data_IF_670963797688
#
_entry.id   IF_670963797688
#
_cell.length_a   1.000
_cell.length_b   1.000
_cell.length_c   1.000
_cell.angle_alpha   90.00
_cell.angle_beta   90.00
_cell.angle_gamma   90.00
#
_symmetry.space_group_name_H-M   'P 1'
#
loop_
_entity.id
_entity.type
_entity.pdbx_description
1 polymer ?
#
# COMPACT_ATOMS: atom_id res chain seq x y z
N UNK A 1 -8.03 31.46 -18.68
CA UNK A 1 -8.44 29.76 -19.23
C UNK A 1 -10.02 29.31 -18.05
N UNK A 2 -11.09 28.82 -19.00
CA UNK A 2 -11.84 28.50 -18.13
C UNK A 2 -11.61 27.46 -17.48
N UNK A 3 -11.69 27.08 -15.82
CA UNK A 3 -11.71 25.45 -15.79
C UNK A 3 -13.07 25.14 -15.37
N UNK A 4 -13.11 23.59 -16.20
CA UNK A 4 -14.31 23.07 -16.06
C UNK A 4 -14.12 22.04 -15.32
N UNK A 5 -15.94 21.54 -14.76
CA UNK A 5 -15.66 20.63 -13.50
C UNK A 5 -15.10 19.49 -14.59
N UNK A 6 -14.14 18.69 -13.54
CA UNK A 6 -13.61 17.43 -13.74
C UNK A 6 -13.62 16.10 -12.22
N UNK A 7 -13.88 15.31 -13.29
CA UNK A 7 -13.28 14.04 -11.91
C UNK A 7 -11.99 13.82 -12.06
N UNK A 8 -11.95 13.24 -10.48
CA UNK A 8 -10.51 12.19 -10.27
C UNK A 8 -11.39 10.60 -9.70
N UNK A 9 -11.24 9.59 -10.84
CA UNK A 9 -11.41 8.17 -10.53
C UNK A 9 -9.94 7.36 -9.92
N UNK A 10 -10.11 6.80 -8.72
CA UNK A 10 -9.09 5.36 -7.95
C UNK A 10 -9.68 4.28 -8.97
N UNK A 11 -8.85 3.60 -9.90
CA UNK A 11 -9.59 2.70 -10.40
C UNK A 11 -8.07 1.54 -10.26
N UNK A 12 -8.33 0.45 -9.76
CA UNK A 12 -7.49 -0.67 -10.40
C UNK A 12 -7.60 -1.59 -11.75
N UNK A 13 -6.55 -2.04 -11.95
CA UNK A 13 -6.61 -2.98 -13.09
C UNK A 13 -7.42 -3.84 -12.87
N UNK A 14 -8.04 -4.95 -14.20
CA UNK A 14 -8.89 -6.26 -14.13
C UNK A 14 -8.84 -6.85 -13.37
N UNK A 15 -6.85 -7.38 -13.89
CA UNK A 15 -6.22 -8.61 -12.98
C UNK A 15 -6.31 -8.20 -11.01
N UNK A 16 -6.22 -7.45 -10.43
CA UNK A 16 -6.22 -6.92 -9.46
C UNK A 16 -7.41 -7.87 -8.75
N UNK A 17 -8.59 -7.61 -9.14
CA UNK A 17 -10.09 -8.06 -9.29
C UNK A 17 -9.93 -9.67 -9.18
N UNK A 18 -9.39 -9.86 -10.35
CA UNK A 18 -9.21 -11.79 -10.47
C UNK A 18 -8.55 -12.30 -9.49
N UNK A 19 -7.29 -11.56 -9.21
CA UNK A 19 -6.50 -12.44 -8.65
C UNK A 19 -7.05 -12.23 -7.07
N UNK A 20 -7.89 -10.87 -6.84
CA UNK A 20 -8.49 -10.73 -5.29
C UNK A 20 -9.24 -12.13 -5.36
N UNK A 21 -10.10 -12.33 -6.12
CA UNK A 21 -11.15 -13.56 -6.00
C UNK A 21 -10.57 -14.81 -5.83
N UNK A 22 -9.49 -14.89 -6.40
CA UNK A 22 -8.79 -16.53 -6.46
C UNK A 22 -7.72 -16.39 -4.79
N UNK A 23 -7.75 -15.36 -4.03
CA UNK A 23 -7.51 -15.80 -2.54
C UNK A 23 -8.15 -16.06 -1.91
N UNK A 24 -7.61 -17.40 -0.97
CA UNK A 24 -8.69 -17.88 -0.07
C UNK A 24 -9.71 -15.97 1.09
N UNK A 25 -10.74 -16.55 1.38
CA UNK A 25 -11.70 -15.18 2.03
C UNK A 25 -10.87 -15.02 3.19
N UNK A 26 -9.91 -15.33 3.76
CA UNK A 26 -9.07 -15.54 5.11
C UNK A 26 -8.07 -15.77 5.03
N UNK A 27 -6.70 -15.18 4.99
CA UNK A 27 -5.55 -15.27 5.32
C UNK A 27 -5.21 -14.68 6.32
N UNK A 28 -4.74 -16.30 7.54
CA UNK A 28 -4.55 -16.19 9.07
C UNK A 28 -3.79 -15.22 9.63
N UNK A 29 -2.39 -15.49 8.87
CA UNK A 29 -1.17 -15.30 9.47
C UNK A 29 -0.91 -13.68 8.27
N UNK A 30 0.32 -13.13 9.44
CA UNK A 30 0.72 -11.71 9.11
C UNK A 30 1.27 -11.94 7.65
N UNK A 31 2.04 -13.65 8.16
CA UNK A 31 3.37 -13.68 6.68
C UNK A 31 2.13 -13.58 5.36
N UNK A 32 0.98 -14.47 5.86
CA UNK A 32 0.45 -15.02 4.54
C UNK A 32 -0.04 -13.29 4.24
N UNK A 33 -0.60 -12.60 4.73
CA UNK A 33 -1.00 -11.06 4.25
C UNK A 33 0.08 -10.41 3.60
N UNK A 34 0.83 -10.74 3.99
CA UNK A 34 2.08 -9.75 3.91
C UNK A 34 2.77 -10.91 2.16
N UNK A 35 2.73 -11.76 2.23
CA UNK A 35 3.05 -12.82 1.15
C UNK A 35 1.64 -12.30 -0.11
N UNK A 36 0.61 -11.96 0.08
CA UNK A 36 -0.44 -11.87 -0.92
C UNK A 36 0.21 -10.40 -1.10
N UNK A 37 0.48 -9.13 -0.72
CA UNK A 37 0.66 -8.05 -0.91
C UNK A 37 1.95 -8.10 -1.49
N UNK A 38 2.85 -8.74 -1.48
CA UNK A 38 3.96 -8.72 -2.31
C UNK A 38 3.67 -9.08 -3.48
N UNK A 39 3.09 -10.81 -3.51
CA UNK A 39 3.06 -11.01 -5.02
C UNK A 39 1.92 -9.94 -5.60
N UNK A 40 1.00 -8.91 -5.32
CA UNK A 40 0.67 -7.77 -5.85
C UNK A 40 1.15 -6.84 -6.44
N UNK A 41 2.12 -6.23 -5.54
CA UNK A 41 3.13 -5.50 -5.96
C UNK A 41 4.27 -5.74 -7.58
N UNK A 42 4.44 -7.14 -7.02
CA UNK A 42 4.99 -8.33 -8.40
C UNK A 42 4.52 -7.76 -9.79
N UNK A 43 3.14 -8.34 -9.48
CA UNK A 43 2.37 -8.67 -10.62
C UNK A 43 1.82 -7.22 -11.31
N UNK A 44 1.99 -6.05 -9.95
CA UNK A 44 1.75 -4.51 -10.77
C UNK A 44 2.67 -4.11 -11.58
N UNK A 45 4.34 -4.55 -11.76
CA UNK A 45 5.14 -4.41 -12.65
C UNK A 45 5.45 -5.58 -13.77
N UNK A 46 5.06 -6.60 -13.54
CA UNK A 46 5.09 -7.60 -14.59
C UNK A 46 3.89 -7.48 -15.60
N UNK A 47 3.17 -6.73 -14.81
CA UNK A 47 1.95 -6.56 -15.88
C UNK A 47 1.77 -5.22 -16.83
N UNK A 48 2.80 -4.66 -16.03
CA UNK A 48 3.12 -3.16 -16.55
C UNK A 48 1.80 -2.26 -16.28
N UNK A 49 1.81 -2.01 -14.81
CA UNK A 49 0.26 -1.81 -14.40
C UNK A 49 0.75 -0.98 -13.05
N UNK A 50 1.62 -0.65 -12.99
CA UNK A 50 2.61 0.06 -12.19
C UNK A 50 3.63 0.04 -11.40
N UNK A 51 4.26 0.90 -10.32
CA UNK A 51 5.53 0.75 -9.67
C UNK A 51 5.47 -0.74 -8.89
N UNK A 52 6.31 -1.15 -8.08
CA UNK A 52 6.42 -2.82 -7.52
C UNK A 52 5.86 -1.97 -6.19
N UNK A 53 5.12 -1.43 -5.58
CA UNK A 53 4.31 -1.42 -4.65
C UNK A 53 2.78 -1.93 -4.47
N UNK A 54 2.32 -2.58 -3.16
CA UNK A 54 1.21 -2.87 -3.16
C UNK A 54 1.00 -2.92 -1.70
N UNK A 55 -0.65 -2.85 -1.50
CA UNK A 55 -1.17 -2.54 0.47
C UNK A 55 -2.52 -3.41 0.28
N UNK A 56 -3.03 -3.75 1.47
CA UNK A 56 -4.11 -4.81 1.50
C UNK A 56 -4.51 -4.33 3.12
N UNK A 57 -6.13 -4.21 3.34
CA UNK A 57 -6.62 -3.99 4.33
C UNK A 57 -7.25 -5.14 4.45
N UNK A 58 -6.92 -5.16 5.77
CA UNK A 58 -7.63 -6.82 6.44
C UNK A 58 -8.21 -6.50 7.68
N UNK A 59 -9.17 -7.69 8.11
CA UNK A 59 -9.73 -7.48 9.32
C UNK A 59 -8.81 -8.62 10.44
N UNK A 60 -7.95 -7.43 10.91
CA UNK A 60 -6.77 -8.43 11.97
C UNK A 60 -7.02 -9.46 12.57
N UNK A 61 -8.01 -9.12 13.47
CA UNK A 61 -8.62 -10.97 13.93
C UNK A 61 -8.77 -12.17 13.42
N UNK A 62 -9.62 -11.83 11.88
CA UNK A 62 -10.06 -12.62 11.72
C UNK A 62 -9.57 -13.13 10.15
N UNK A 63 -8.58 -12.43 9.81
CA UNK A 63 -7.59 -12.62 8.37
C UNK A 63 -8.61 -12.17 7.07
N UNK A 64 -9.67 -11.84 7.40
CA UNK A 64 -10.69 -11.97 6.22
C UNK A 64 -9.85 -10.34 5.44
N UNK A 65 -10.11 -10.67 4.37
CA UNK A 65 -9.59 -10.11 3.23
C UNK A 65 -10.51 -8.44 3.14
N UNK A 66 -10.29 -7.49 3.05
CA UNK A 66 -11.34 -6.40 2.26
C UNK A 66 -10.95 -6.04 1.15
N UNK A 67 -9.34 -5.37 1.52
CA UNK A 67 -9.02 -4.59 0.43
C UNK A 67 -7.71 -5.05 -0.35
N UNK A 68 -7.44 -5.43 -1.65
CA UNK A 68 -5.84 -5.36 -2.35
C UNK A 68 -5.84 -3.79 -3.22
N UNK A 69 -5.02 -3.49 -2.73
CA UNK A 69 -4.48 -2.22 -4.12
C UNK A 69 -3.42 -2.54 -4.12
N UNK A 70 -2.65 -1.58 -5.56
CA UNK A 70 -1.11 -1.50 -6.14
C UNK A 70 -1.17 0.38 -6.00
N UNK A 71 0.19 0.54 -6.10
CA UNK A 71 0.13 1.78 -6.85
C UNK A 71 -0.05 1.91 -8.54
N UNK A 72 -0.72 3.22 -8.10
CA UNK A 72 -1.22 3.84 -10.04
C UNK A 72 -0.99 5.43 -10.32
N UNK A 73 0.08 5.32 -9.73
CA UNK A 73 1.05 7.03 -10.07
C UNK A 73 1.07 6.96 -11.08
N UNK A 74 2.03 6.49 -11.88
CA UNK A 74 2.20 6.91 -13.50
C UNK A 74 0.97 5.96 -14.67
N UNK A 75 0.47 5.17 -14.50
CA UNK A 75 -0.45 4.73 -15.17
C UNK A 75 -2.06 6.18 -15.69
N UNK A 76 -2.37 6.49 -14.23
CA UNK A 76 -3.54 7.65 -13.93
C UNK A 76 -2.84 9.16 -13.71
N UNK A 77 -1.41 9.34 -13.80
CA UNK A 77 -0.85 10.97 -13.78
C UNK A 77 -0.84 11.29 -12.15
N UNK A 78 -1.33 11.08 -11.33
CA UNK A 78 -1.70 11.43 -9.87
C UNK A 78 -0.68 10.76 -8.65
N UNK A 79 0.44 11.48 -8.88
CA UNK A 79 1.25 11.21 -7.96
C UNK A 79 0.82 11.13 -5.91
N UNK A 80 -0.62 11.20 -5.60
CA UNK A 80 -0.71 10.75 -4.38
C UNK A 80 -1.55 9.10 -4.35
N UNK A 81 -1.56 8.60 -5.76
CA UNK A 81 -2.15 7.34 -5.92
C UNK A 81 -1.00 6.08 -5.59
N UNK A 82 -0.61 6.47 -4.58
CA UNK A 82 -0.10 5.41 -4.08
C UNK A 82 -0.45 4.18 -3.50
N UNK A 83 0.05 2.91 -3.29
CA UNK A 83 -0.45 1.63 -2.91
C UNK A 83 -1.50 1.84 -1.51
N UNK A 84 -1.06 2.20 -0.88
CA UNK A 84 -1.45 2.35 0.66
C UNK A 84 -3.12 3.64 0.61
N UNK A 85 -2.61 4.41 -0.03
CA UNK A 85 -3.93 5.45 -0.17
C UNK A 85 -4.87 4.98 -1.25
N UNK A 86 -4.54 3.95 -2.10
CA UNK A 86 -5.22 3.20 -3.25
C UNK A 86 -6.31 2.18 -2.04
N UNK A 87 -5.70 1.39 -0.92
CA UNK A 87 -6.08 0.57 -0.44
C UNK A 87 -6.92 0.60 0.68
N UNK A 88 -6.77 2.14 1.21
CA UNK A 88 -7.13 2.91 2.49
C UNK A 88 -8.83 3.08 1.82
N UNK A 89 -8.90 4.00 0.44
CA UNK A 89 -9.58 4.41 0.22
C UNK A 89 -10.46 3.81 -0.25
N UNK A 90 -9.92 3.04 -1.12
CA UNK A 90 -11.06 1.98 -1.85
C UNK A 90 -11.75 1.03 -0.60
N UNK A 91 -11.25 0.41 0.35
CA UNK A 91 -12.07 -0.11 1.70
C UNK A 91 -12.86 0.51 2.55
N UNK A 92 -12.50 2.30 2.78
CA UNK A 92 -13.57 2.96 2.95
C UNK A 92 -14.59 3.20 1.87
N UNK A 93 -14.40 3.19 0.92
CA UNK A 93 -15.40 3.40 -0.13
C UNK A 93 -16.46 2.39 -0.69
N UNK A 94 -16.34 0.99 0.10
CA UNK A 94 -16.36 -0.20 -0.22
C UNK A 94 -17.56 -0.50 0.94
N UNK A 95 -17.16 0.68 2.07
CA UNK A 95 -17.49 0.37 2.94
C UNK A 95 -18.96 1.41 3.50
N UNK A 96 -19.16 2.61 2.69
CA UNK A 96 -19.48 3.78 2.66
C UNK A 96 -19.02 4.25 3.65
N UNK A 97 -17.91 3.99 4.95
CA UNK A 97 -17.55 4.86 5.59
C UNK A 97 -15.89 5.47 5.66
N UNK A 98 -15.38 6.40 5.89
CA UNK A 98 -14.42 7.12 5.88
C UNK A 98 -13.69 6.63 6.86
N UNK A 99 -14.21 6.37 8.27
CA UNK A 99 -13.44 5.63 9.86
C UNK A 99 -13.37 4.26 9.46
N UNK A 100 -12.35 3.36 9.14
CA UNK A 100 -12.08 2.29 9.48
C UNK A 100 -12.06 1.66 10.88
N UNK A 101 -12.05 2.71 12.25
CA UNK A 101 -12.58 2.21 12.94
C UNK A 101 -13.99 2.54 13.73
N UNK A 102 -14.69 2.87 12.66
CA UNK A 102 -16.21 3.31 13.27
C UNK A 102 -16.76 2.26 13.94
N UNK A 103 -17.19 2.65 15.26
CA UNK A 103 -18.27 1.37 15.81
C UNK A 103 -18.72 0.61 15.42
N UNK A 104 -18.58 -0.71 15.68
CA UNK A 104 -19.55 -1.86 14.96
C UNK A 104 -19.09 -2.31 13.72
N UNK A 105 -17.87 -1.80 13.20
CA UNK A 105 -16.71 -2.59 12.77
C UNK A 105 -16.08 -3.47 13.03
N UNK A 106 -15.40 -4.32 12.20
CA UNK A 106 -14.06 -5.29 12.87
C UNK A 106 -12.86 -4.12 12.96
N UNK A 107 -12.24 -4.87 13.58
CA UNK A 107 -10.72 -3.93 14.04
C UNK A 107 -9.65 -4.93 12.43
N UNK A 108 -9.68 -3.17 11.76
CA UNK A 108 -8.37 -3.16 10.48
C UNK A 108 -6.75 -3.25 10.63
N UNK A 109 -6.59 -4.02 10.12
CA UNK A 109 -4.90 -3.38 9.58
C UNK A 109 -4.73 -3.10 8.24
N UNK A 110 -3.67 -2.38 8.40
CA UNK A 110 -3.19 -1.99 6.99
C UNK A 110 -1.82 -3.17 6.40
N UNK A 111 -1.40 -3.41 5.66
CA UNK A 111 -0.36 -4.68 5.27
C UNK A 111 -0.10 -4.03 3.82
N UNK A 112 1.72 -3.76 4.09
CA UNK A 112 2.07 -2.94 2.76
C UNK A 112 3.82 -3.84 2.22
N UNK A 113 4.18 -4.15 1.62
CA UNK A 113 5.49 -4.33 1.20
C UNK A 113 6.28 -3.23 1.49
N UNK A 114 6.52 -2.69 1.64
CA UNK A 114 7.68 -1.40 2.16
C UNK A 114 6.91 -0.22 3.40
N UNK A 115 8.03 0.17 4.07
CA UNK A 115 7.33 1.21 5.15
C UNK A 115 7.00 1.89 4.54
N UNK A 116 5.70 2.65 4.77
CA UNK A 116 5.13 3.71 4.28
C UNK A 116 6.06 4.99 4.07
N UNK A 117 5.51 5.70 2.74
CA UNK A 117 6.74 7.26 2.51
C UNK A 117 5.81 8.43 3.66
N UNK A 118 6.40 9.20 3.73
CA UNK A 118 6.01 10.58 4.51
C UNK A 118 4.00 11.10 4.06
N UNK A 119 3.92 10.47 2.96
CA UNK A 119 2.22 11.09 2.67
C UNK A 119 1.52 9.27 3.14
N UNK A 120 1.65 8.43 3.12
CA UNK A 120 1.14 7.39 3.28
C UNK A 120 1.09 7.23 4.62
N UNK A 121 2.35 7.32 5.54
CA UNK A 121 2.41 7.45 6.95
C UNK A 121 1.31 8.34 7.67
N UNK A 122 0.54 9.51 7.07
CA UNK A 122 0.02 10.48 7.17
C UNK A 122 -1.93 9.91 7.19
N UNK A 123 -1.53 9.03 5.85
CA UNK A 123 -2.90 9.20 5.46
C UNK A 123 -3.55 7.16 6.38
N UNK A 124 -2.34 6.70 6.91
CA UNK A 124 -2.37 5.66 7.93
C UNK A 124 -3.04 6.29 9.08
N UNK A 125 -2.43 7.08 9.31
CA UNK A 125 -2.80 8.50 11.03
C UNK A 125 -4.06 8.77 11.06
N UNK A 126 -5.18 8.85 9.68
CA UNK A 126 -6.23 9.45 9.68
C UNK A 126 -7.50 8.35 9.44
N UNK A 127 -7.03 7.03 8.91
CA UNK A 127 -7.37 6.05 7.85
C UNK A 127 -8.61 5.14 9.11
N UNK A 128 -8.15 5.36 10.80
CA UNK A 128 -8.86 4.50 11.09
C UNK A 128 -8.69 2.76 11.24
N UNK A 129 -7.33 2.41 10.72
CA UNK A 129 -6.76 1.32 11.15
C UNK A 129 -6.36 1.44 12.46
N UNK A 130 -6.20 0.02 13.16
CA UNK A 130 -5.49 0.15 14.32
C UNK A 130 -4.02 -1.03 14.23
N UNK A 131 -3.68 -1.66 13.25
CA UNK A 131 -2.38 -1.50 12.96
C UNK A 131 -1.95 -1.46 11.63
N UNK A 132 -0.43 -1.46 11.75
CA UNK A 132 0.46 -1.53 10.76
C UNK A 132 1.02 -2.75 10.37
N UNK A 133 1.09 -3.44 9.23
CA UNK A 133 2.10 -4.87 9.07
C UNK A 133 2.84 -4.40 8.08
N UNK A 134 4.05 -3.56 8.07
CA UNK A 134 5.05 -3.74 7.13
C UNK A 134 6.42 -4.95 6.45
N UNK A 135 6.45 -5.59 5.37
CA UNK A 135 7.47 -6.65 4.93
C UNK A 135 8.33 -5.99 5.44
N UNK A 136 9.06 -5.04 4.63
CA UNK A 136 10.58 -4.54 5.80
C UNK A 136 10.46 -3.17 5.61
N UNK A 137 11.46 -2.49 6.01
CA UNK A 137 12.00 -1.13 5.91
C UNK A 137 13.92 -0.82 6.30
N UNK A 138 14.01 0.13 5.56
CA UNK A 138 15.21 0.68 5.59
C UNK A 138 15.87 1.25 4.83
N UNK A 139 16.95 1.59 4.15
CA UNK A 139 17.61 2.55 3.18
C UNK A 139 17.69 1.64 1.92
N UNK A 140 17.92 0.82 1.84
CA UNK A 140 18.13 -0.76 0.79
C UNK A 140 17.11 -0.69 -0.44
N UNK A 141 15.86 -0.11 0.06
CA UNK A 141 14.94 0.02 -1.22
C UNK A 141 14.73 1.34 -1.69
N UNK A 142 15.24 2.36 -1.06
CA UNK A 142 15.95 3.64 -1.83
C UNK A 142 17.03 3.46 -2.55
N UNK A 143 17.77 2.75 -2.01
CA UNK A 143 19.40 2.83 -2.58
C UNK A 143 19.03 1.98 -3.66
N UNK A 144 18.53 1.07 -3.82
CA UNK A 144 18.37 0.02 -5.09
C UNK A 144 17.29 0.58 -6.08
N UNK A 145 16.55 1.21 -5.92
CA UNK A 145 15.04 1.56 -6.75
C UNK A 145 15.20 3.03 -7.39
N UNK A 146 16.35 4.10 -5.89
CA UNK A 146 15.99 5.30 -6.35
C UNK A 146 14.51 5.78 -6.10
N UNK A 147 13.50 5.19 -5.39
CA UNK A 147 12.01 6.08 -4.87
C UNK A 147 12.63 6.56 -3.14
N UNK A 148 11.79 7.09 -2.79
CA UNK A 148 12.20 8.48 -1.68
C UNK A 148 11.33 8.58 -0.62
N UNK A 149 10.96 7.60 0.11
CA UNK A 149 10.20 7.72 1.35
C UNK A 149 9.98 9.05 2.08
N UNK A 150 10.66 10.56 1.84
CA UNK A 150 10.38 11.27 2.65
C UNK A 150 10.76 11.38 3.98
N UNK A 151 10.68 12.70 4.34
CA UNK A 151 11.10 12.83 5.99
C UNK A 151 9.70 12.19 6.34
N UNK A 152 9.89 11.01 7.35
CA UNK A 152 9.29 10.38 8.24
C UNK A 152 9.82 11.33 9.49
N UNK A 153 8.93 11.46 10.57
CA UNK A 153 9.76 11.97 11.73
C UNK A 153 10.10 10.72 12.46
N UNK A 154 11.46 11.07 13.31
CA UNK A 154 12.40 10.26 13.80
C UNK A 154 11.37 9.48 14.60
N UNK A 155 10.53 10.11 15.70
CA UNK A 155 9.77 9.20 16.58
C UNK A 155 8.21 8.93 16.10
N UNK A 156 8.45 8.38 14.64
CA UNK A 156 6.90 8.15 13.66
C UNK A 156 6.31 6.65 14.19
N UNK A 157 6.73 5.40 15.08
CA UNK A 157 6.48 4.57 15.81
C UNK A 157 6.19 4.77 17.35
N UNK A 158 6.26 5.90 18.09
CA UNK A 158 6.08 6.12 18.99
C UNK A 158 4.68 7.34 18.98
N UNK A 159 4.56 7.62 17.63
CA UNK A 159 3.30 8.30 17.10
C UNK A 159 1.91 7.61 16.57
N UNK A 160 2.37 6.42 15.91
CA UNK A 160 1.64 5.06 16.07
C UNK A 160 0.79 4.87 17.30
N UNK A 161 1.32 4.32 18.17
CA UNK A 161 1.89 4.01 19.73
C UNK A 161 0.70 4.93 20.11
N UNK A 162 0.70 6.22 20.19
CA UNK A 162 -0.16 7.00 20.75
C UNK A 162 -1.31 7.13 19.86
N UNK A 163 -1.89 7.21 19.36
CA UNK A 163 -2.94 6.68 18.45
C UNK A 163 -3.77 4.90 18.39
N UNK A 164 -2.82 4.30 19.59
CA UNK A 164 -3.22 3.20 19.64
C UNK A 164 -3.10 2.43 18.04
N UNK A 165 -2.68 2.69 17.55
CA UNK A 165 -1.80 2.10 15.93
C UNK A 165 -0.81 0.85 16.23
N UNK A 166 -1.57 -0.17 16.17
CA UNK A 166 -0.04 -1.31 16.56
C UNK A 166 1.01 -1.59 15.17
N UNK A 167 2.54 -1.37 15.83
CA UNK A 167 3.32 -1.66 14.65
C UNK A 167 4.14 -2.88 14.45
N UNK A 168 3.60 -3.93 13.34
CA UNK A 168 4.52 -4.78 12.84
C UNK A 168 5.76 -5.05 11.68
N UNK A 169 6.97 -4.88 12.23
CA UNK A 169 7.83 -4.73 10.93
C UNK A 169 8.22 -6.18 10.85
N UNK A 170 8.99 -6.26 9.42
CA UNK A 170 10.37 -7.24 9.15
C UNK A 170 9.76 -8.33 8.56
N UNK A 171 8.39 -8.07 8.53
CA UNK A 171 7.52 -10.34 8.62
C UNK A 171 8.07 -10.36 7.46
N UNK A 172 7.86 -10.23 6.34
CA UNK A 172 8.83 -10.82 5.46
C UNK A 172 9.90 -10.08 4.40
N UNK A 173 11.07 -9.32 4.91
CA UNK A 173 11.36 -8.68 4.48
C UNK A 173 12.61 -8.68 3.39
N UNK A 174 12.89 -10.29 3.46
CA UNK A 174 13.88 -10.69 2.16
C UNK A 174 13.00 -11.10 0.89
N UNK A 175 11.46 -11.33 1.15
CA UNK A 175 10.87 -11.67 -0.06
C UNK A 175 10.37 -10.22 -0.50
N UNK A 176 10.41 -9.26 0.57
CA UNK A 176 10.04 -7.90 -0.10
C UNK A 176 11.41 -7.31 -0.73
N UNK A 177 12.39 -7.40 -0.69
CA UNK A 177 13.49 -6.98 -1.05
C UNK A 177 13.68 -7.65 -2.59
N UNK A 178 13.37 -9.21 -2.40
CA UNK A 178 13.54 -10.05 -3.88
C UNK A 178 12.91 -9.17 -4.91
N UNK A 179 11.55 -8.99 -4.51
CA UNK A 179 11.00 -8.38 -5.60
C UNK A 179 10.97 -6.92 -5.94
N UNK A 180 11.91 -6.14 -5.32
CA UNK A 180 12.12 -5.17 -5.55
C UNK A 180 13.54 -5.22 -6.85
N UNK A 181 14.31 -5.87 -6.30
CA UNK A 181 15.98 -6.95 -6.58
C UNK A 181 14.79 -7.35 -8.64
N UNK A 182 13.98 -8.00 -8.64
CA UNK A 182 13.33 -8.47 -9.74
C UNK A 182 12.86 -7.62 -10.70
N UNK A 183 11.96 -6.13 -9.94
CA UNK A 183 12.06 -4.94 -10.62
C UNK A 183 12.75 -3.94 -10.85
N UNK A 184 14.11 -4.02 -10.42
CA UNK A 184 15.05 -3.04 -11.04
C UNK A 184 15.92 -4.23 -11.99
N UNK A 185 16.10 -5.34 -11.94
CA UNK A 185 16.28 -5.92 -13.18
C UNK A 185 15.84 -5.99 -14.61
N UNK A 186 14.32 -5.56 -14.15
CA UNK A 186 13.01 -5.61 -15.25
C UNK A 186 13.24 -4.46 -16.24
N UNK A 187 14.33 -2.96 -15.94
CA UNK A 187 14.72 -1.74 -16.30
C UNK A 187 13.39 -0.91 -16.92
N UNK A 188 12.33 -1.72 -15.59
CA UNK A 188 11.14 -0.09 -15.60
C UNK A 188 11.45 0.76 -14.77
N UNK A 189 10.48 1.78 -15.27
CA UNK A 189 10.72 2.95 -15.29
C UNK A 189 10.44 3.40 -13.67
N UNK A 190 10.72 4.14 -12.78
CA UNK A 190 10.95 4.69 -11.42
C UNK A 190 10.52 6.17 -11.65
N UNK A 191 9.49 5.67 -11.14
CA UNK A 191 8.84 7.76 -10.86
C UNK A 191 9.36 8.49 -9.67
N UNK A 192 10.07 9.69 -9.46
CA UNK A 192 10.38 10.13 -8.61
C UNK A 192 9.19 11.49 -8.94
N UNK A 193 8.64 12.30 -7.94
CA UNK A 193 7.95 13.46 -8.27
C UNK A 193 8.97 14.83 -8.27
N UNK A 194 9.70 14.97 -8.18
CA UNK A 194 10.67 15.62 -8.74
C UNK A 194 11.70 15.83 -10.00
N UNK A 195 11.81 14.46 -10.33
CA UNK A 195 12.08 13.71 -12.04
C UNK A 195 11.84 14.10 -13.35
N UNK A 196 10.44 14.41 -13.13
CA UNK A 196 9.05 15.11 -14.12
C UNK A 196 9.19 14.58 -15.39
N UNK A 197 10.30 13.27 -15.76
CA UNK A 197 9.68 12.47 -16.92
C UNK A 197 8.86 11.74 -17.01
N UNK A 198 7.68 11.72 -18.32
CA UNK A 198 6.47 11.16 -18.57
C UNK A 198 7.33 10.14 -19.48
#
# INVERSE_FOLDING_TARGET
MRIEPFECRLTLPAWVWEEMAALPDRLETREERVAAVIRFARLNTERGTGGPFAAGVFERDSGQVLMLAVNRVVPLACSSLHAEIMALSLAQARLGCFDLGAQGLPVFELVVNWMPCAMCFGAVLWSGVRSLVVAGSGPEMAAMTGFDEGPLPPDWQDQLARRGIAFHGDVAREAALDAFRAFVASGAAVYNGRQGRL
#
